data_IF_924407789139
#
_entry.id   IF_924407789139
#
_cell.length_a   1.000
_cell.length_b   1.000
_cell.length_c   1.000
_cell.angle_alpha   90.00
_cell.angle_beta   90.00
_cell.angle_gamma   90.00
#
_symmetry.space_group_name_H-M   'P 1'
#
loop_
_entity.id
_entity.type
_entity.pdbx_description
1 polymer ?
#
# COMPACT_ATOMS: atom_id res chain seq x y z
N UNK A 1 -21.79 -3.60 -4.22
CA UNK A 1 -21.22 -4.70 -5.46
C UNK A 1 -20.45 -3.61 -6.38
N UNK A 2 -19.82 -2.46 -5.67
CA UNK A 2 -18.70 -1.12 -6.04
C UNK A 2 -17.62 -2.12 -6.50
N UNK A 3 -16.98 -3.16 -6.26
CA UNK A 3 -15.85 -3.49 -5.76
C UNK A 3 -16.01 -4.78 -6.90
N UNK A 4 -16.94 -5.56 -7.40
CA UNK A 4 -16.67 -6.69 -7.94
C UNK A 4 -15.88 -6.68 -8.80
N UNK A 5 -16.01 -5.81 -9.89
CA UNK A 5 -15.71 -5.71 -11.35
C UNK A 5 -13.80 -5.41 -11.44
N UNK A 6 -13.58 -5.33 -10.00
CA UNK A 6 -11.95 -5.09 -9.77
C UNK A 6 -11.18 -6.94 -9.35
N UNK A 7 -11.87 -7.74 -8.86
CA UNK A 7 -11.89 -8.81 -8.19
C UNK A 7 -11.04 -9.14 -9.61
N UNK A 8 -9.94 -10.16 -9.39
CA UNK A 8 -9.09 -11.16 -10.31
C UNK A 8 -9.63 -10.26 -12.32
N UNK A 9 -9.52 -8.94 -12.28
CA UNK A 9 -9.65 -7.88 -13.55
C UNK A 9 -8.51 -7.52 -13.86
N UNK A 10 -7.45 -7.73 -13.13
CA UNK A 10 -5.86 -7.68 -13.26
C UNK A 10 -5.85 -7.96 -14.76
N UNK A 11 -4.74 -7.75 -15.43
CA UNK A 11 -4.11 -8.68 -16.84
C UNK A 11 -3.20 -9.18 -16.64
N UNK A 12 -2.93 -9.88 -17.72
CA UNK A 12 -1.82 -11.39 -17.14
C UNK A 12 -0.71 -10.25 -16.98
N UNK A 13 -0.09 -9.51 -17.68
CA UNK A 13 1.20 -8.75 -17.57
C UNK A 13 1.60 -8.40 -16.74
N UNK A 14 0.37 -7.69 -15.93
CA UNK A 14 0.66 -7.08 -14.44
C UNK A 14 0.67 -8.09 -13.70
N UNK A 15 0.18 -9.27 -13.42
CA UNK A 15 0.06 -10.42 -12.39
C UNK A 15 1.52 -10.83 -12.61
N UNK A 16 2.64 -10.84 -13.83
CA UNK A 16 3.58 -11.54 -14.01
C UNK A 16 4.43 -10.10 -12.98
N UNK A 17 4.59 -8.80 -13.42
CA UNK A 17 4.97 -7.80 -12.47
C UNK A 17 4.87 -7.83 -11.03
N UNK A 18 3.85 -8.17 -10.63
CA UNK A 18 3.28 -8.13 -9.05
C UNK A 18 3.87 -9.19 -8.44
N UNK A 19 4.15 -10.40 -9.28
CA UNK A 19 5.15 -11.95 -8.43
C UNK A 19 6.12 -11.20 -8.74
N UNK A 20 6.71 -10.85 -9.65
CA UNK A 20 8.14 -10.36 -9.61
C UNK A 20 8.56 -9.16 -8.71
N UNK A 21 7.60 -8.50 -8.45
CA UNK A 21 8.33 -7.38 -7.11
C UNK A 21 7.87 -8.32 -6.04
N UNK A 22 7.06 -9.31 -5.58
CA UNK A 22 6.60 -9.73 -4.63
C UNK A 22 8.23 -10.86 -4.19
N UNK A 23 8.53 -11.36 -5.23
CA UNK A 23 10.15 -12.36 -5.33
C UNK A 23 10.85 -11.30 -4.80
N UNK A 24 10.91 -10.49 -5.58
CA UNK A 24 12.34 -9.34 -5.12
C UNK A 24 12.27 -8.89 -3.76
N UNK A 25 11.22 -8.52 -3.38
CA UNK A 25 11.08 -7.83 -2.03
C UNK A 25 11.30 -8.85 -0.70
N UNK A 26 11.24 -10.32 -0.97
CA UNK A 26 11.16 -11.06 -0.13
C UNK A 26 12.68 -11.57 -0.14
N UNK A 27 13.12 -11.56 -1.44
CA UNK A 27 14.85 -12.11 -1.52
C UNK A 27 15.40 -10.76 -1.15
N UNK A 28 15.36 -9.98 -1.50
CA UNK A 28 16.36 -8.40 -1.68
C UNK A 28 15.97 -7.55 -0.28
N UNK A 29 14.42 -7.42 0.08
CA UNK A 29 14.07 -6.81 0.90
C UNK A 29 13.72 -7.08 2.39
N UNK A 30 14.23 -8.48 2.49
CA UNK A 30 14.62 -9.39 3.75
C UNK A 30 15.89 -9.78 3.74
N UNK A 31 16.31 -10.01 2.53
CA UNK A 31 17.44 -10.57 2.21
C UNK A 31 17.49 -12.23 1.88
N UNK A 32 18.52 -12.89 1.38
CA UNK A 32 18.28 -14.16 0.88
C UNK A 32 18.36 -14.91 2.22
N UNK A 33 19.12 -14.36 3.07
CA UNK A 33 19.43 -15.40 4.80
C UNK A 33 18.32 -15.04 4.76
N UNK A 34 17.20 -14.55 5.19
CA UNK A 34 15.98 -14.79 6.05
C UNK A 34 15.27 -15.39 5.13
N UNK A 35 15.00 -15.60 3.80
CA UNK A 35 14.38 -15.75 3.03
C UNK A 35 14.87 -17.55 3.31
N UNK A 36 15.80 -17.75 3.02
CA UNK A 36 16.53 -19.23 3.32
C UNK A 36 16.06 -20.15 5.30
N UNK A 37 15.87 -19.04 6.34
CA UNK A 37 15.26 -19.07 7.48
C UNK A 37 13.99 -19.50 7.39
N UNK A 38 13.33 -19.00 6.54
CA UNK A 38 11.84 -18.77 6.37
C UNK A 38 11.52 -20.52 6.04
N UNK A 39 12.50 -20.85 5.32
CA UNK A 39 12.25 -22.44 4.44
C UNK A 39 12.45 -22.90 5.47
N UNK A 40 13.39 -23.00 6.48
CA UNK A 40 14.25 -24.49 7.25
C UNK A 40 12.86 -23.99 8.43
N UNK A 41 12.21 -22.24 8.85
CA UNK A 41 11.24 -22.70 10.01
C UNK A 41 9.59 -23.23 9.67
N UNK A 42 9.35 -22.97 8.52
CA UNK A 42 8.22 -23.79 7.86
C UNK A 42 8.42 -25.28 7.63
N UNK A 43 9.48 -26.02 7.17
CA UNK A 43 9.66 -27.51 8.09
C UNK A 43 9.92 -27.47 9.20
N UNK A 44 10.54 -26.78 9.99
CA UNK A 44 10.64 -27.29 11.67
C UNK A 44 8.94 -27.40 11.90
N UNK A 45 8.24 -26.13 11.59
CA UNK A 45 6.47 -26.43 12.26
C UNK A 45 6.33 -27.63 11.90
N UNK A 46 6.59 -27.75 10.49
CA UNK A 46 5.39 -29.10 9.32
C UNK A 46 6.00 -30.19 10.12
N UNK A 47 7.27 -30.07 10.73
CA UNK A 47 7.35 -31.46 11.62
C UNK A 47 6.70 -31.73 13.05
N UNK A 48 6.46 -30.73 13.74
CA UNK A 48 5.70 -30.85 14.44
C UNK A 48 3.80 -30.42 14.42
N UNK A 49 3.38 -29.05 13.99
CA UNK A 49 2.41 -29.48 13.61
C UNK A 49 1.44 -29.23 12.05
N UNK A 50 1.76 -29.87 11.16
CA UNK A 50 1.31 -30.14 9.73
C UNK A 50 0.10 -29.04 9.25
N UNK A 51 -0.86 -28.98 10.39
CA UNK A 51 -2.56 -28.60 10.04
C UNK A 51 -2.38 -27.34 10.10
N UNK A 52 -1.13 -26.41 11.07
CA UNK A 52 -0.89 -24.94 11.19
C UNK A 52 -0.10 -24.59 9.94
N UNK A 53 1.05 -25.21 9.37
CA UNK A 53 1.21 -25.02 7.76
C UNK A 53 -0.01 -24.92 6.70
N UNK A 54 -0.43 -26.08 6.93
CA UNK A 54 -1.40 -26.05 5.96
C UNK A 54 -2.94 -25.03 5.83
N UNK A 55 -2.94 -24.19 6.86
CA UNK A 55 -3.66 -23.57 7.04
C UNK A 55 -2.87 -21.96 6.78
N UNK A 56 -1.60 -21.96 7.47
CA UNK A 56 -1.00 -20.37 6.93
C UNK A 56 -0.91 -20.68 5.62
N UNK A 57 -0.40 -21.43 4.92
CA UNK A 57 0.12 -21.63 3.77
C UNK A 57 -1.09 -21.14 2.88
N UNK A 58 -2.65 -21.99 3.12
CA UNK A 58 -3.59 -21.71 2.52
C UNK A 58 -3.99 -19.89 2.51
N UNK A 59 -3.84 -19.41 3.89
CA UNK A 59 -3.99 -18.06 4.58
C UNK A 59 -2.85 -17.14 3.44
N UNK A 60 -1.91 -17.38 3.33
CA UNK A 60 -1.06 -16.25 2.48
C UNK A 60 -0.88 -17.11 1.06
N UNK A 61 -1.42 -17.74 0.44
CA UNK A 61 -1.50 -18.34 -0.93
C UNK A 61 -2.95 -17.52 -1.45
N UNK A 62 -4.24 -17.25 -0.54
CA UNK A 62 -5.10 -16.57 -0.83
C UNK A 62 -4.83 -15.14 -1.12
N UNK A 63 -4.44 -15.02 0.40
CA UNK A 63 -3.79 -13.04 0.27
C UNK A 63 -3.04 -13.18 -0.87
N UNK A 64 -2.03 -13.85 -1.62
CA UNK A 64 -0.96 -13.53 -2.59
C UNK A 64 -1.63 -13.54 -3.74
N UNK A 65 -2.54 -14.75 -3.84
CA UNK A 65 -3.61 -14.54 -5.36
C UNK A 65 -4.62 -13.50 -5.02
N UNK A 66 -4.86 -13.48 -4.23
CA UNK A 66 -5.85 -11.55 -4.52
C UNK A 66 -5.22 -10.70 -4.56
N UNK A 67 -3.99 -10.62 -3.71
CA UNK A 67 -3.24 -8.86 -3.94
C UNK A 67 -2.49 -9.04 -5.81
N UNK A 68 -2.52 -9.96 -6.18
CA UNK A 68 -2.10 -10.52 -7.71
C UNK A 68 -3.45 -9.82 -8.56
N UNK A 69 -4.47 -10.06 -8.16
CA UNK A 69 -5.57 -10.60 -9.32
C UNK A 69 -6.35 -9.41 -8.95
N UNK A 70 -6.23 -8.66 -8.14
CA UNK A 70 -7.26 -7.52 -7.72
C UNK A 70 -6.52 -6.27 -8.44
N UNK A 71 -7.46 -5.78 -9.40
CA UNK A 71 -7.12 -4.72 -10.40
C UNK A 71 -7.22 -3.41 -9.49
N UNK A 72 -6.17 -3.09 -8.57
CA UNK A 72 -6.06 -1.81 -8.14
C UNK A 72 -4.44 -1.27 -8.17
N UNK A 73 -4.11 0.16 -8.09
CA UNK A 73 -2.59 0.71 -8.43
C UNK A 73 -1.96 0.02 -6.96
N UNK A 74 -3.20 0.29 -6.12
CA UNK A 74 -2.58 -0.48 -4.37
C UNK A 74 -2.61 -1.71 -3.76
N UNK A 75 -3.10 -2.73 -4.82
CA UNK A 75 -3.03 -3.82 -4.64
C UNK A 75 -2.24 -5.33 -3.96
N UNK A 76 -1.08 -4.30 -4.55
CA UNK A 76 0.07 -5.06 -3.73
C UNK A 76 0.24 -5.06 -1.78
N UNK A 77 0.01 -3.92 -1.45
CA UNK A 77 -0.93 -4.03 -0.07
C UNK A 77 -1.69 -4.45 0.02
N UNK A 78 -2.19 -5.44 -0.15
CA UNK A 78 -2.83 -6.66 0.44
C UNK A 78 -2.36 -7.60 0.54
N UNK A 79 -1.02 -8.07 0.11
CA UNK A 79 0.22 -9.21 0.19
C UNK A 79 0.45 -9.23 1.57
N UNK A 80 0.28 -8.15 2.42
CA UNK A 80 1.23 -7.56 3.63
C UNK A 80 0.61 -8.70 5.02
N UNK A 81 -0.54 -9.36 4.82
CA UNK A 81 -0.50 -10.47 5.58
C UNK A 81 0.26 -11.86 5.10
N UNK A 82 0.33 -11.93 3.91
CA UNK A 82 0.75 -13.12 3.43
C UNK A 82 2.57 -12.90 3.76
N UNK A 83 2.88 -11.37 3.70
CA UNK A 83 4.31 -11.25 3.87
C UNK A 83 4.70 -11.75 5.64
N UNK A 84 3.53 -11.05 6.80
CA UNK A 84 3.69 -11.39 7.94
C UNK A 84 3.57 -12.94 8.38
N UNK A 85 2.84 -13.96 7.67
CA UNK A 85 2.98 -15.06 7.75
C UNK A 85 4.74 -15.66 7.13
N UNK A 86 5.12 -15.32 6.25
CA UNK A 86 6.16 -15.76 5.78
C UNK A 86 7.26 -15.35 6.90
N UNK A 87 7.01 -14.20 7.40
CA UNK A 87 8.31 -13.63 8.43
C UNK A 87 7.59 -14.42 9.81
N UNK A 88 6.72 -15.05 10.16
CA UNK A 88 6.94 -16.92 11.50
C UNK A 88 7.62 -17.60 10.85
N UNK A 89 7.31 -17.94 9.90
CA UNK A 89 8.91 -18.65 9.09
C UNK A 89 10.26 -18.52 9.55
N UNK A 90 10.60 -17.37 9.38
CA UNK A 90 11.75 -16.37 9.55
C UNK A 90 11.91 -17.18 11.06
N UNK A 91 10.85 -16.33 12.01
CA UNK A 91 11.18 -16.62 13.13
C UNK A 91 11.66 -17.76 13.40
N UNK A 92 10.77 -18.61 13.31
CA UNK A 92 10.75 -20.51 13.49
C UNK A 92 12.19 -20.98 12.94
N UNK A 93 12.76 -20.43 12.12
CA UNK A 93 14.05 -20.88 11.24
C UNK A 93 15.19 -20.29 11.92
N UNK A 94 15.38 -19.04 12.36
CA UNK A 94 16.55 -18.58 13.22
C UNK A 94 16.39 -18.84 14.42
N UNK A 95 15.62 -19.54 15.15
CA UNK A 95 15.82 -20.16 16.45
C UNK A 95 15.87 -21.54 15.77
N UNK A 96 15.78 -22.17 14.95
CA UNK A 96 16.03 -23.89 14.84
C UNK A 96 17.25 -23.84 13.92
N UNK A 97 18.03 -22.46 13.92
CA UNK A 97 19.43 -22.97 13.40
C UNK A 97 20.62 -22.48 14.19
N UNK A 98 19.67 -20.90 15.58
CA UNK A 98 20.51 -21.16 16.29
C UNK A 98 20.90 -21.96 17.41
N UNK A 99 19.90 -22.77 18.37
CA UNK A 99 19.86 -24.12 18.22
C UNK A 99 20.76 -24.79 17.65
N UNK A 100 20.70 -25.49 16.77
CA UNK A 100 21.77 -26.51 16.04
C UNK A 100 23.31 -25.90 15.88
N UNK A 101 23.21 -24.74 15.98
CA UNK A 101 24.59 -24.05 15.98
C UNK A 101 25.18 -24.14 17.36
N UNK A 102 24.41 -23.81 19.30
CA UNK A 102 24.24 -24.12 20.04
C UNK A 102 24.57 -25.48 20.35
N UNK A 103 24.09 -26.26 19.92
CA UNK A 103 24.73 -27.42 19.90
C UNK A 103 26.08 -28.16 19.62
N UNK A 104 26.44 -27.64 18.18
CA UNK A 104 27.65 -27.29 17.52
C UNK A 104 28.53 -26.97 18.22
N UNK A 105 28.64 -25.67 18.90
CA UNK A 105 29.49 -24.73 18.65
C UNK A 105 29.66 -24.09 20.39
N UNK A 106 28.49 -24.32 20.75
CA UNK A 106 28.18 -23.92 22.46
C UNK A 106 27.47 -22.34 22.43
N UNK A 107 27.35 -21.67 23.45
CA UNK A 107 26.40 -20.86 24.06
C UNK A 107 26.88 -19.21 23.19
N UNK A 108 28.24 -19.05 22.52
CA UNK A 108 28.92 -17.85 22.29
C UNK A 108 28.76 -17.60 21.01
N UNK A 109 28.22 -18.69 20.40
CA UNK A 109 28.04 -18.81 18.82
C UNK A 109 26.53 -18.16 19.00
N UNK A 110 25.25 -18.60 19.72
CA UNK A 110 24.27 -17.98 19.81
C UNK A 110 24.02 -16.32 19.75
N UNK A 111 24.97 -16.06 20.71
CA UNK A 111 25.64 -14.23 20.92
C UNK A 111 25.82 -13.77 19.66
N UNK A 112 26.61 -14.67 18.81
CA UNK A 112 27.12 -13.91 17.77
C UNK A 112 26.07 -13.94 16.58
N UNK A 113 25.25 -14.99 16.58
CA UNK A 113 24.08 -15.05 15.09
C UNK A 113 23.30 -13.86 15.93
N UNK A 114 22.76 -13.89 16.89
CA UNK A 114 21.98 -12.87 17.46
C UNK A 114 22.39 -11.01 16.83
N UNK A 115 23.56 -11.10 17.50
CA UNK A 115 24.78 -10.08 16.80
C UNK A 115 24.52 -9.89 15.40
N UNK A 116 24.93 -10.88 14.27
CA UNK A 116 24.77 -11.01 13.08
C UNK A 116 23.20 -10.54 12.71
N UNK A 117 22.17 -11.04 13.29
CA UNK A 117 20.99 -10.64 12.89
C UNK A 117 20.41 -9.42 12.91
N UNK A 118 21.35 -8.90 14.36
CA UNK A 118 20.82 -7.38 14.20
C UNK A 118 21.66 -6.43 13.04
N UNK A 119 22.61 -6.78 12.83
CA UNK A 119 23.73 -6.18 12.10
C UNK A 119 22.75 -6.45 10.46
N UNK A 120 22.36 -7.59 9.76
CA UNK A 120 21.43 -7.51 8.83
C UNK A 120 20.25 -6.67 8.70
N UNK A 121 19.56 -7.08 9.75
CA UNK A 121 18.64 -5.99 10.21
C UNK A 121 18.62 -4.70 9.71
N UNK A 122 19.71 -3.78 10.70
CA UNK A 122 20.23 -2.90 10.70
C UNK A 122 20.51 -2.62 9.03
N UNK A 123 21.25 -3.14 8.39
CA UNK A 123 21.94 -3.01 6.78
C UNK A 123 21.07 -3.00 5.96
N UNK A 124 20.11 -3.87 6.01
CA UNK A 124 18.71 -3.57 5.26
C UNK A 124 18.02 -2.35 5.49
N UNK A 125 17.61 -2.01 6.32
CA UNK A 125 16.92 -1.07 6.57
C UNK A 125 17.80 0.12 6.19
N UNK A 126 19.09 0.20 6.21
CA UNK A 126 19.79 1.06 6.09
C UNK A 126 19.94 1.61 4.40
N UNK A 127 19.52 -0.04 3.91
CA UNK A 127 20.02 0.32 2.68
C UNK A 127 18.85 0.98 1.86
N UNK A 128 17.19 0.22 2.45
CA UNK A 128 16.37 0.98 1.65
C UNK A 128 15.44 2.07 2.37
N UNK A 129 16.87 3.00 3.56
CA UNK A 129 16.01 3.85 4.06
C UNK A 129 15.42 4.99 3.21
N UNK A 130 16.30 5.50 1.77
CA UNK A 130 15.62 6.47 1.07
C UNK A 130 14.48 6.12 0.33
N UNK A 131 14.26 4.96 -0.01
CA UNK A 131 13.24 3.92 -0.59
C UNK A 131 11.73 4.55 0.50
N UNK A 132 12.54 4.12 1.65
CA UNK A 132 11.26 4.38 2.70
C UNK A 132 10.90 5.70 3.45
N UNK A 133 12.14 6.70 3.16
CA UNK A 133 11.91 8.07 3.77
C UNK A 133 11.03 8.44 3.04
N UNK A 134 9.90 9.20 3.67
CA UNK A 134 9.16 10.43 3.02
C UNK A 134 9.24 11.42 3.59
N UNK A 135 10.78 11.82 4.34
CA UNK A 135 10.35 13.08 4.55
C UNK A 135 10.75 14.50 3.61
N UNK A 136 11.39 14.03 2.43
CA UNK A 136 11.56 14.76 1.19
C UNK A 136 10.39 14.71 0.40
N UNK A 137 8.93 13.57 0.73
CA UNK A 137 7.89 13.55 -0.52
C UNK A 137 7.15 14.90 0.27
N UNK A 138 6.91 15.85 -0.92
CA UNK A 138 5.95 17.16 -0.70
C UNK A 138 4.57 17.00 -2.30
N UNK A 139 4.53 15.79 -2.34
CA UNK A 139 3.87 15.39 -4.20
C UNK A 139 2.87 15.94 -3.25
N UNK A 140 1.98 15.74 -2.56
CA UNK A 140 0.32 15.83 -2.36
C UNK A 140 0.51 17.51 -1.58
N UNK A 141 1.39 17.98 -1.13
CA UNK A 141 1.36 19.12 -0.79
C UNK A 141 1.37 20.10 -2.04
N UNK A 142 2.48 20.19 -2.76
CA UNK A 142 2.46 20.95 -4.38
C UNK A 142 1.70 20.82 -4.91
N UNK A 143 0.77 19.25 -5.16
CA UNK A 143 -0.33 19.42 -5.57
C UNK A 143 -1.57 20.07 -5.30
N UNK A 144 -1.96 19.67 -3.55
CA UNK A 144 -2.92 20.61 -3.25
C UNK A 144 -2.82 22.83 -3.53
N UNK A 145 -1.43 22.99 -3.68
CA UNK A 145 -1.07 24.31 -3.65
C UNK A 145 -1.27 24.58 -5.01
N UNK A 146 -1.10 24.03 -6.05
CA UNK A 146 -0.97 24.35 -7.29
C UNK A 146 -2.71 24.39 -7.60
N UNK A 147 -3.29 23.17 -7.12
CA UNK A 147 -4.62 23.03 -8.17
C UNK A 147 -5.59 24.22 -6.84
N UNK A 148 -5.06 24.46 -5.72
CA UNK A 148 -6.02 25.48 -4.91
C UNK A 148 -6.01 27.13 -5.60
N UNK A 149 -4.47 26.95 -5.89
CA UNK A 149 -4.42 28.37 -6.33
C UNK A 149 -4.78 28.92 -8.08
N UNK A 150 -5.02 27.76 -8.96
CA UNK A 150 -5.94 27.74 -9.90
C UNK A 150 -7.50 27.89 -9.87
N UNK A 151 -8.22 27.17 -8.85
CA UNK A 151 -9.39 27.42 -8.96
C UNK A 151 -10.27 29.03 -8.35
N UNK A 152 -11.50 29.23 -9.43
CA UNK A 152 -12.28 30.52 -9.07
C UNK A 152 -13.00 30.36 -7.82
N UNK A 153 -13.00 31.24 -7.34
CA UNK A 153 -14.09 31.45 -6.12
C UNK A 153 -14.86 30.75 -5.62
N UNK A 154 -15.64 30.25 -4.71
CA UNK A 154 -16.82 29.78 -4.64
C UNK A 154 -17.03 28.08 -5.88
N UNK A 155 -15.65 27.75 -6.23
CA UNK A 155 -15.67 26.62 -7.49
C UNK A 155 -16.05 25.39 -6.81
N UNK A 156 -16.61 24.07 -7.25
CA UNK A 156 -16.84 22.99 -7.16
C UNK A 156 -16.06 21.88 -7.65
N UNK A 157 -14.92 21.49 -6.88
CA UNK A 157 -13.76 20.55 -7.44
C UNK A 157 -14.48 19.19 -7.30
N UNK A 158 -14.11 18.20 -8.52
CA UNK A 158 -14.94 16.99 -8.67
C UNK A 158 -12.96 16.22 -8.23
N UNK A 159 -13.25 15.20 -7.70
CA UNK A 159 -11.87 14.62 -7.87
C UNK A 159 -12.13 12.87 -8.12
N UNK A 160 -11.42 12.20 -8.80
CA UNK A 160 -11.46 10.58 -8.92
C UNK A 160 -10.39 9.44 -8.55
N UNK A 161 -9.59 10.64 -7.67
CA UNK A 161 -8.28 9.78 -7.12
C UNK A 161 -8.14 10.01 -5.79
N UNK A 162 -8.33 9.24 -5.25
CA UNK A 162 -8.40 9.52 -3.63
C UNK A 162 -7.08 10.22 -3.14
N UNK A 163 -5.69 10.22 -3.15
CA UNK A 163 -4.58 10.94 -3.29
C UNK A 163 -5.15 12.60 -3.73
N UNK A 164 -5.96 12.80 -4.69
CA UNK A 164 -6.16 14.05 -4.86
C UNK A 164 -7.13 14.79 -4.06
N UNK A 165 -8.16 13.67 -3.74
CA UNK A 165 -9.57 14.27 -2.81
C UNK A 165 -9.07 14.22 -1.33
N UNK A 166 -7.79 13.49 -0.86
CA UNK A 166 -7.25 13.60 0.51
C UNK A 166 -6.50 14.41 1.01
N UNK A 167 -5.57 15.08 -0.24
CA UNK A 167 -4.59 16.29 -0.13
C UNK A 167 -5.41 17.11 -0.13
N UNK A 168 -6.71 17.22 -0.67
CA UNK A 168 -7.26 19.02 -1.16
C UNK A 168 -8.49 18.94 0.12
N UNK A 169 -9.20 17.68 0.81
CA UNK A 169 -9.68 17.92 2.27
C UNK A 169 -8.69 18.40 3.24
N UNK A 170 -7.53 17.96 3.37
CA UNK A 170 -6.51 18.17 4.24
C UNK A 170 -6.36 20.04 4.06
N UNK A 171 -6.19 20.37 3.08
CA UNK A 171 -5.91 21.91 2.94
C UNK A 171 -7.44 22.64 3.01
N UNK A 172 -8.17 22.46 2.95
CA UNK A 172 -9.55 22.71 3.36
C UNK A 172 -10.01 22.35 4.65
N UNK A 173 -10.13 21.31 5.35
CA UNK A 173 -10.34 21.03 6.29
C UNK A 173 -9.40 21.30 7.81
N UNK A 174 -8.39 21.01 7.14
CA UNK A 174 -6.83 20.94 8.25
C UNK A 174 -6.43 22.36 8.36
N UNK A 175 -5.81 23.12 7.23
CA UNK A 175 -5.12 24.03 6.77
C UNK A 175 -6.07 25.35 6.68
N UNK A 176 -7.54 25.27 6.89
CA UNK A 176 -8.32 26.08 6.35
C UNK A 176 -8.40 27.04 5.16
N UNK A 177 -7.66 26.49 4.24
CA UNK A 177 -7.59 27.28 3.12
C UNK A 177 -8.44 27.07 1.86
N UNK A 178 -9.21 27.94 1.33
CA UNK A 178 -9.81 27.86 0.57
C UNK A 178 -11.37 27.16 0.69
N UNK A 179 -11.94 27.86 2.11
CA UNK A 179 -13.43 27.13 2.47
C UNK A 179 -14.28 27.65 2.00
N UNK A 180 -14.04 28.49 0.60
CA UNK A 180 -15.10 28.78 -0.68
C UNK A 180 -15.56 27.68 -1.47
N UNK A 181 -14.39 26.97 -1.61
CA UNK A 181 -14.50 25.69 -2.34
C UNK A 181 -14.95 24.87 -1.72
N UNK A 182 -15.94 23.85 -2.48
CA UNK A 182 -16.16 22.56 -1.84
C UNK A 182 -15.56 21.56 -3.04
N UNK A 183 -15.18 20.66 -2.26
CA UNK A 183 -14.16 19.37 -2.97
C UNK A 183 -15.17 17.93 -2.96
N UNK A 184 -15.31 17.43 -3.80
CA UNK A 184 -16.33 16.46 -4.19
C UNK A 184 -15.69 15.32 -4.88
N UNK A 185 -15.02 13.91 -4.01
CA UNK A 185 -15.29 12.58 -4.62
C UNK A 185 -16.43 12.28 -5.56
N UNK A 186 -15.92 12.20 -6.95
CA UNK A 186 -16.94 11.48 -7.87
C UNK A 186 -17.79 10.35 -7.60
N UNK A 187 -16.43 9.00 -7.09
CA UNK A 187 -16.82 7.66 -6.74
C UNK A 187 -17.57 7.86 -5.55
N UNK A 188 -17.83 8.16 -4.45
CA UNK A 188 -18.23 8.41 -3.18
C UNK A 188 -19.64 9.02 -3.58
N UNK A 189 -20.12 9.38 -5.00
CA UNK A 189 -21.28 10.28 -4.95
C UNK A 189 -22.26 8.94 -5.55
N UNK A 190 -21.63 7.87 -5.52
CA UNK A 190 -22.57 6.64 -5.24
C UNK A 190 -23.39 6.52 -4.59
N UNK A 191 -22.89 6.82 -3.41
CA UNK A 191 -23.34 6.58 -2.05
C UNK A 191 -24.18 7.23 -1.43
N UNK A 192 -25.50 6.95 -0.60
CA UNK A 192 -26.46 8.26 -0.36
C UNK A 192 -26.17 8.84 0.79
N UNK A 193 -25.22 8.77 1.27
CA UNK A 193 -25.18 9.68 2.79
C UNK A 193 -24.22 10.14 2.36
N UNK A 194 -22.87 10.27 1.16
CA UNK A 194 -21.92 10.92 1.14
C UNK A 194 -23.22 11.99 0.35
N UNK A 195 -24.04 11.74 -0.66
CA UNK A 195 -24.71 12.75 -1.40
C UNK A 195 -25.38 13.98 -0.55
N UNK A 196 -25.87 13.44 0.79
CA UNK A 196 -26.57 14.26 1.28
C UNK A 196 -25.51 14.81 2.68
N UNK A 197 -24.61 14.49 2.97
CA UNK A 197 -23.11 15.36 3.23
C UNK A 197 -22.99 16.48 2.36
N UNK A 198 -22.89 16.15 1.17
CA UNK A 198 -22.38 17.17 -0.01
C UNK A 198 -23.07 18.12 -0.06
N UNK A 199 -24.65 17.80 -0.16
CA UNK A 199 -25.75 18.00 -0.81
C UNK A 199 -25.68 18.33 -1.96
N UNK A 200 -25.01 18.08 -3.03
CA UNK A 200 -25.01 17.86 -4.44
C UNK A 200 -25.00 16.32 -4.97
N UNK A 201 -25.72 16.24 -5.88
CA UNK A 201 -26.30 15.18 -6.60
C UNK A 201 -25.19 14.99 -7.99
N UNK A 202 -25.25 13.76 -8.82
CA UNK A 202 -24.18 13.95 -10.06
C UNK A 202 -25.30 14.38 -10.96
N UNK A 203 -26.36 14.65 -11.42
CA UNK A 203 -26.97 15.46 -12.35
C UNK A 203 -27.00 17.30 -12.10
N UNK A 204 -26.82 17.11 -10.84
CA UNK A 204 -26.18 18.94 -10.40
C UNK A 204 -24.75 19.18 -10.59
N UNK A 205 -24.26 18.05 -10.40
CA UNK A 205 -22.70 17.99 -11.01
C UNK A 205 -22.41 18.63 -12.23
N UNK A 206 -23.25 18.05 -13.21
CA UNK A 206 -22.78 17.82 -14.57
C UNK A 206 -23.84 19.43 -14.60
N UNK A 207 -24.45 19.71 -14.52
CA UNK A 207 -25.03 21.37 -14.36
C UNK A 207 -24.09 22.47 -13.90
N UNK A 208 -23.13 21.94 -12.70
CA UNK A 208 -22.40 22.98 -12.30
C UNK A 208 -21.52 23.64 -13.10
N UNK A 209 -20.33 24.55 -12.74
CA UNK A 209 -19.06 24.73 -13.57
C UNK A 209 -17.95 24.31 -12.13
N UNK A 210 -17.79 22.65 -12.76
CA UNK A 210 -17.22 22.00 -11.92
C UNK A 210 -15.96 21.88 -12.34
N UNK A 211 -14.68 21.91 -11.56
CA UNK A 211 -13.13 22.17 -11.61
C UNK A 211 -13.31 20.49 -11.43
N UNK A 212 -12.88 19.84 -13.05
CA UNK A 212 -12.43 18.26 -12.50
C UNK A 212 -10.58 18.24 -12.96
N UNK A 213 -10.53 17.09 -11.73
CA UNK A 213 -8.95 17.03 -11.16
C UNK A 213 -8.87 15.41 -11.24
N UNK A 214 -8.53 15.01 -12.97
CA UNK A 214 -8.12 13.46 -13.26
C UNK A 214 -6.85 13.05 -12.26
N UNK A 215 -6.21 14.10 -12.31
CA UNK A 215 -4.77 13.16 -11.68
C UNK A 215 -3.48 14.21 -11.06
N UNK A 216 -3.69 14.76 -9.98
CA UNK A 216 -3.42 15.55 -9.31
C UNK A 216 -1.72 15.48 -8.89
N UNK A 217 -1.25 14.37 -9.25
CA UNK A 217 0.52 13.90 -9.21
C UNK A 217 0.82 13.63 -10.71
N UNK A 218 0.39 13.71 -11.81
CA UNK A 218 0.86 13.06 -12.97
C UNK A 218 0.44 14.03 -14.18
N UNK A 219 -0.70 14.81 -14.13
CA UNK A 219 -0.92 15.62 -15.44
C UNK A 219 -1.25 17.23 -14.47
N UNK A 220 -0.86 17.84 -14.72
CA UNK A 220 -1.19 19.54 -14.55
C UNK A 220 -2.28 20.34 -14.67
N UNK A 221 -3.17 19.36 -14.80
CA UNK A 221 -4.53 19.95 -15.60
C UNK A 221 -5.60 20.02 -14.84
N UNK A 222 -6.06 21.30 -14.30
CA UNK A 222 -7.42 21.80 -13.74
C UNK A 222 -8.24 21.75 -14.91
N UNK A 223 -9.13 20.95 -14.89
CA UNK A 223 -10.24 21.71 -16.29
C UNK A 223 -11.61 22.33 -15.39
N UNK A 224 -11.82 23.54 -15.60
CA UNK A 224 -12.87 24.15 -15.44
C UNK A 224 -13.45 24.50 -16.20
N UNK A 225 -15.02 23.89 -16.04
CA UNK A 225 -15.66 24.18 -17.34
C UNK A 225 -16.36 25.79 -17.02
N UNK A 226 -15.54 26.24 -17.68
CA UNK A 226 -16.17 27.76 -18.08
C UNK A 226 -17.87 28.03 -18.54
N UNK A 227 -18.56 28.99 -18.08
CA UNK A 227 -20.24 28.97 -18.44
C UNK A 227 -19.71 30.17 -19.60
N UNK A 228 -19.78 29.61 -20.56
CA UNK A 228 -20.51 30.17 -21.62
C UNK A 228 -21.46 31.19 -21.54
#
# INVERSE_FOLDING_TARGET
ALYREYVFAAPFDVWLGRIAFLVNALLFGLGPLLSACALIGWREIAHVERGKVIAYGATMLAYVVFAIGYDSADSISLAIPAVMIFCVGIGAGVVALLDALRARFGNRVVMAGWIGLLIQVTFVLALNWRAVSLADDRAAMQCGERVLSQLPPASVVVTQDDRATFALWYFRYVLGQRADALIVDYDLLAFEWYRAQVGITPAQLERASACWIENCCVDERVRCATRE
#
